data_IF_522278625031
#
_entry.id   IF_522278625031
#
_cell.length_a   1.000
_cell.length_b   1.000
_cell.length_c   1.000
_cell.angle_alpha   90.00
_cell.angle_beta   90.00
_cell.angle_gamma   90.00
#
_symmetry.space_group_name_H-M   'P 1'
#
loop_
_entity.id
_entity.type
_entity.pdbx_description
1 polymer ?
#
# COMPACT_ATOMS: atom_id res chain seq x y z
N UNK A 1 -4.17 -16.08 2.16
CA UNK A 1 -4.95 -15.80 0.52
C UNK A 1 -6.20 -15.83 0.67
N UNK A 2 -6.97 -16.85 1.64
CA UNK A 2 -8.60 -16.99 2.18
C UNK A 2 -9.29 -15.33 2.42
N UNK A 3 -8.31 -14.94 3.56
CA UNK A 3 -9.20 -13.55 3.85
C UNK A 3 -8.89 -12.83 3.03
N UNK A 4 -8.00 -12.35 2.09
CA UNK A 4 -7.63 -11.48 0.99
C UNK A 4 -8.55 -11.61 0.27
N UNK A 5 -8.95 -12.75 -0.56
CA UNK A 5 -9.89 -13.00 -1.47
C UNK A 5 -11.26 -12.74 -0.51
N UNK A 6 -11.53 -12.99 0.35
CA UNK A 6 -12.70 -12.40 0.62
C UNK A 6 -13.16 -11.05 0.99
N UNK A 7 -12.06 -10.11 1.75
CA UNK A 7 -12.05 -8.87 1.44
C UNK A 7 -11.89 -8.71 -0.09
N UNK A 8 -11.25 -9.15 -0.69
CA UNK A 8 -11.50 -8.33 -2.50
C UNK A 8 -12.70 -8.38 -2.68
N UNK A 9 -13.56 -9.83 -2.34
CA UNK A 9 -14.24 -9.62 -3.03
C UNK A 9 -15.75 -8.77 -2.81
N UNK A 10 -15.54 -8.59 -1.13
CA UNK A 10 -16.61 -7.58 -1.02
C UNK A 10 -16.23 -6.24 -1.59
N UNK A 11 -15.13 -5.87 -1.65
CA UNK A 11 -14.63 -4.05 -2.20
C UNK A 11 -14.89 -4.32 -3.53
N UNK A 12 -14.73 -5.31 -4.70
CA UNK A 12 -15.13 -5.04 -6.09
C UNK A 12 -16.70 -4.89 -6.36
N UNK A 13 -17.40 -5.45 -5.07
CA UNK A 13 -18.91 -5.50 -5.43
C UNK A 13 -19.12 -3.65 -6.01
N UNK A 14 -20.32 -4.61 -6.99
CA UNK A 14 -20.76 -2.58 -7.06
C UNK A 14 -21.02 -1.69 -5.82
N UNK A 15 -21.57 -1.97 -4.89
CA UNK A 15 -21.67 -1.24 -3.66
C UNK A 15 -21.28 -2.12 -2.30
N UNK A 16 -19.75 -1.72 -2.04
CA UNK A 16 -19.57 -1.66 -0.28
C UNK A 16 -20.66 -0.82 0.20
N UNK A 17 -21.76 -1.82 0.65
CA UNK A 17 -22.64 -1.28 1.74
C UNK A 17 -21.79 -0.75 3.39
N UNK A 18 -22.23 -0.16 4.30
CA UNK A 18 -21.17 0.53 5.06
C UNK A 18 -21.23 -0.26 6.28
N UNK A 19 -22.02 -1.24 6.03
CA UNK A 19 -21.83 -2.60 7.02
C UNK A 19 -20.92 -3.76 6.75
N UNK A 20 -20.79 -3.35 5.27
CA UNK A 20 -19.53 -4.66 5.07
C UNK A 20 -18.01 -4.00 5.08
N UNK A 21 -17.36 -2.68 5.63
CA UNK A 21 -16.60 -2.21 5.90
C UNK A 21 -15.79 -2.53 6.99
N UNK A 22 -16.44 -2.68 7.95
CA UNK A 22 -16.12 -3.57 9.50
C UNK A 22 -15.51 -5.02 9.19
N UNK A 23 -16.37 -5.83 8.17
CA UNK A 23 -15.80 -7.24 7.42
C UNK A 23 -14.67 -7.07 6.93
N UNK A 24 -14.48 -6.03 6.20
CA UNK A 24 -12.86 -5.83 5.47
C UNK A 24 -12.04 -5.32 6.10
N UNK A 25 -11.89 -4.77 7.49
CA UNK A 25 -11.11 -4.47 8.21
C UNK A 25 -11.27 -5.95 8.86
N UNK A 26 -11.89 -6.29 9.20
CA UNK A 26 -11.49 -7.78 9.99
C UNK A 26 -10.93 -8.27 9.62
N UNK A 27 -10.81 -8.77 8.16
CA UNK A 27 -10.12 -9.66 7.05
C UNK A 27 -8.51 -9.03 7.58
N UNK A 28 -8.37 -8.07 7.06
CA UNK A 28 -7.20 -7.06 7.11
C UNK A 28 -6.33 -7.13 8.19
N UNK A 29 -6.73 -6.85 9.25
CA UNK A 29 -6.32 -7.44 10.17
C UNK A 29 -5.49 -8.49 10.84
N UNK A 30 -6.69 -9.73 10.39
CA UNK A 30 -6.31 -11.07 10.59
C UNK A 30 -5.14 -11.05 10.15
N UNK A 31 -5.04 -10.76 8.45
CA UNK A 31 -3.71 -11.29 7.53
C UNK A 31 -2.34 -10.21 8.33
N UNK A 32 -2.91 -9.33 9.13
CA UNK A 32 -1.51 -8.62 9.40
C UNK A 32 -0.93 -9.34 10.47
N UNK A 33 -1.96 -9.89 11.37
CA UNK A 33 -1.84 -10.71 12.49
C UNK A 33 -0.92 -12.25 12.49
N UNK A 34 -1.15 -12.79 11.08
CA UNK A 34 -0.88 -13.71 10.55
C UNK A 34 0.78 -13.74 10.05
N UNK A 35 0.74 -12.23 9.13
CA UNK A 35 1.90 -11.82 8.91
C UNK A 35 3.37 -11.63 9.82
N UNK A 36 2.66 -11.13 11.23
CA UNK A 36 3.54 -10.58 12.77
C UNK A 36 4.25 -12.21 13.09
N UNK A 37 3.26 -13.03 13.32
CA UNK A 37 3.51 -14.40 13.33
C UNK A 37 4.50 -15.25 12.48
N UNK A 38 4.36 -15.12 11.64
CA UNK A 38 5.40 -15.76 10.56
C UNK A 38 6.44 -14.91 10.48
N UNK A 39 6.49 -13.71 10.94
CA UNK A 39 8.04 -13.05 10.85
C UNK A 39 8.51 -13.19 12.50
N UNK A 40 8.03 -13.33 13.49
CA UNK A 40 8.65 -13.93 14.93
C UNK A 40 8.78 -15.58 14.58
N UNK A 41 8.40 -16.45 13.58
CA UNK A 41 8.86 -17.76 13.19
C UNK A 41 10.14 -17.34 13.16
N UNK A 42 10.74 -16.89 11.91
CA UNK A 42 12.35 -16.68 12.13
C UNK A 42 13.42 -16.46 12.88
N UNK A 43 12.92 -15.87 13.86
CA UNK A 43 13.95 -16.10 15.39
C UNK A 43 13.90 -17.33 15.83
N UNK A 44 12.73 -18.57 15.18
CA UNK A 44 13.52 -20.00 15.89
C UNK A 44 14.54 -20.42 14.58
N UNK A 45 14.74 -19.78 13.36
CA UNK A 45 15.19 -20.65 12.54
C UNK A 45 16.93 -19.85 12.57
N UNK A 46 16.91 -18.70 13.50
CA UNK A 46 17.88 -17.94 13.81
C UNK A 46 18.54 -18.69 14.76
N UNK A 47 18.00 -20.09 15.60
CA UNK A 47 18.67 -20.18 16.75
C UNK A 47 19.94 -21.44 16.16
N UNK A 48 19.72 -21.69 14.40
CA UNK A 48 20.44 -22.43 13.92
C UNK A 48 21.97 -21.96 13.79
N UNK A 49 23.04 -22.76 14.13
CA UNK A 49 24.01 -22.16 13.52
C UNK A 49 24.32 -22.07 12.34
N UNK A 50 25.13 -21.62 11.19
CA UNK A 50 25.41 -21.67 10.06
C UNK A 50 25.59 -23.07 9.67
N UNK A 51 26.74 -23.44 10.52
CA UNK A 51 27.37 -24.90 10.33
C UNK A 51 25.96 -26.17 10.06
N UNK A 52 24.98 -26.18 11.42
CA UNK A 52 24.01 -27.13 11.58
C UNK A 52 23.23 -26.71 9.78
N UNK A 53 22.99 -25.75 9.57
CA UNK A 53 21.96 -25.32 8.39
C UNK A 53 22.95 -25.74 7.16
N UNK A 54 23.95 -25.95 7.20
CA UNK A 54 24.93 -26.23 6.20
C UNK A 54 24.87 -27.85 6.11
N UNK A 55 24.68 -28.48 7.15
CA UNK A 55 24.97 -29.85 7.32
C UNK A 55 23.95 -30.69 6.60
N UNK A 56 22.87 -29.94 6.27
CA UNK A 56 21.64 -30.38 5.47
C UNK A 56 21.34 -29.77 4.45
N UNK A 57 21.65 -28.65 4.56
CA UNK A 57 21.75 -27.81 3.20
C UNK A 57 20.97 -28.71 1.84
N UNK A 58 22.38 -29.29 1.45
CA UNK A 58 22.34 -29.76 0.09
C UNK A 58 21.19 -30.96 0.27
N UNK A 59 20.71 -31.39 1.13
CA UNK A 59 19.37 -32.20 1.01
C UNK A 59 17.83 -31.74 -0.01
N UNK A 60 18.30 -30.77 0.97
CA UNK A 60 16.95 -29.54 -0.41
C UNK A 60 17.15 -29.35 -1.09
N UNK A 61 18.22 -29.61 -1.83
CA UNK A 61 17.98 -30.00 -3.51
C UNK A 61 17.71 -28.76 -4.13
N UNK A 62 16.49 -28.31 -5.05
CA UNK A 62 16.49 -26.68 -5.64
C UNK A 62 15.51 -26.28 -5.26
N UNK A 63 15.08 -26.70 -4.16
CA UNK A 63 13.86 -25.94 -3.20
C UNK A 63 14.40 -24.31 -3.55
N UNK A 64 13.56 -23.56 -3.77
CA UNK A 64 13.21 -21.98 -3.67
C UNK A 64 12.17 -21.22 -3.64
N UNK A 65 12.48 -20.42 -2.69
CA UNK A 65 10.96 -19.34 -1.96
C UNK A 65 10.14 -18.54 -3.91
N UNK A 66 10.92 -18.84 -4.84
CA UNK A 66 10.43 -18.97 -6.14
C UNK A 66 9.25 -19.89 -6.47
N UNK A 67 9.43 -21.05 -5.34
CA UNK A 67 8.00 -21.94 -5.67
C UNK A 67 6.74 -22.19 -4.72
N UNK A 68 6.99 -20.56 -3.85
CA UNK A 68 5.77 -20.31 -2.86
C UNK A 68 4.78 -19.50 -4.11
N UNK A 69 4.20 -20.38 -4.90
CA UNK A 69 3.20 -20.33 -5.54
C UNK A 69 1.92 -19.26 -5.07
N UNK A 70 1.55 -19.43 -3.50
CA UNK A 70 0.88 -18.81 -2.79
C UNK A 70 0.85 -17.53 -2.46
N UNK A 71 2.63 -17.15 -2.17
CA UNK A 71 3.01 -15.81 -1.89
C UNK A 71 3.28 -14.86 -3.57
N UNK A 72 3.30 -15.41 -4.84
CA UNK A 72 3.51 -15.19 -6.01
C UNK A 72 1.88 -14.52 -5.83
N UNK A 73 0.70 -15.36 -5.38
CA UNK A 73 -0.95 -15.03 -5.99
C UNK A 73 -1.41 -13.75 -4.90
N UNK A 74 -0.72 -13.69 -3.63
CA UNK A 74 -0.78 -12.87 -2.78
C UNK A 74 -0.73 -11.43 -3.47
N UNK A 75 1.00 -11.79 -4.05
CA UNK A 75 1.34 -10.02 -4.29
C UNK A 75 0.46 -9.69 -5.91
N UNK A 76 0.11 -10.93 -6.52
CA UNK A 76 -1.22 -10.16 -7.67
C UNK A 76 -2.29 -9.80 -6.97
N UNK A 77 -2.96 -10.66 -6.30
CA UNK A 77 -4.27 -10.33 -5.35
C UNK A 77 -3.77 -8.97 -4.27
N UNK A 78 -3.12 -8.71 -4.02
CA UNK A 78 -2.52 -7.06 -3.17
C UNK A 78 -2.12 -6.16 -4.61
N UNK A 79 -2.47 -6.36 -5.79
CA UNK A 79 -1.41 -5.02 -6.73
C UNK A 79 -0.41 -5.11 -6.68
N UNK A 80 0.68 -6.23 -6.73
CA UNK A 80 1.92 -6.10 -6.70
C UNK A 80 2.25 -5.69 -8.83
N UNK A 81 2.48 -4.12 -9.00
CA UNK A 81 2.73 -4.78 -10.58
C UNK A 81 4.21 -4.76 -11.08
N UNK A 82 4.01 -5.87 -12.12
CA UNK A 82 5.46 -6.22 -12.48
C UNK A 82 6.68 -6.01 -12.93
N UNK A 83 6.38 -4.25 -12.97
CA UNK A 83 7.61 -3.61 -13.42
C UNK A 83 8.21 -3.23 -11.40
N UNK A 84 7.09 -3.44 -10.46
CA UNK A 84 7.85 -3.31 -9.39
C UNK A 84 8.68 -4.19 -9.09
N UNK A 85 8.64 -5.54 -9.59
CA UNK A 85 9.30 -6.65 -9.19
C UNK A 85 10.71 -6.29 -10.04
N UNK A 86 11.51 -7.08 -9.29
CA UNK A 86 13.27 -7.13 -9.34
C UNK A 86 12.93 -8.05 -10.92
N UNK A 87 13.41 -7.47 -11.76
CA UNK A 87 13.61 -8.20 -13.13
C UNK A 87 12.56 -8.27 -14.01
N UNK A 88 11.62 -7.64 -13.56
CA UNK A 88 10.06 -7.62 -14.43
C UNK A 88 9.41 -8.59 -14.46
N UNK A 89 9.65 -9.42 -13.69
CA UNK A 89 9.04 -11.17 -13.34
C UNK A 89 7.59 -10.92 -13.78
N UNK A 90 6.90 -11.41 -14.71
CA UNK A 90 5.76 -11.83 -14.62
C UNK A 90 5.29 -12.91 -13.94
N UNK A 91 4.05 -13.30 -12.81
CA UNK A 91 4.35 -14.12 -12.23
C UNK A 91 3.39 -14.99 -12.80
N UNK A 92 2.36 -14.57 -13.69
CA UNK A 92 1.40 -15.71 -14.10
C UNK A 92 2.54 -16.12 -15.35
N UNK A 93 2.92 -15.65 -16.02
CA UNK A 93 4.40 -16.84 -16.96
C UNK A 93 5.12 -17.58 -16.26
N UNK A 94 5.43 -17.25 -15.21
CA UNK A 94 6.06 -18.13 -14.54
C UNK A 94 5.31 -19.23 -13.50
N UNK A 95 4.67 -19.19 -13.41
CA UNK A 95 3.21 -20.02 -12.79
C UNK A 95 3.19 -21.07 -13.91
N UNK A 96 2.79 -21.14 -15.16
CA UNK A 96 2.39 -21.46 -16.34
C UNK A 96 3.47 -22.60 -16.42
N UNK A 97 4.77 -21.55 -16.43
CA UNK A 97 6.46 -22.38 -16.40
C UNK A 97 6.10 -23.65 -15.60
N UNK A 98 5.87 -23.25 -14.34
CA UNK A 98 6.03 -24.44 -13.06
C UNK A 98 5.54 -25.77 -13.18
N UNK A 99 3.55 -25.38 -13.78
CA UNK A 99 2.93 -26.20 -14.17
C UNK A 99 3.29 -26.99 -15.33
N UNK A 100 3.90 -26.53 -16.22
CA UNK A 100 4.31 -27.33 -17.41
C UNK A 100 5.56 -28.12 -17.26
N UNK A 101 6.41 -28.00 -15.99
CA UNK A 101 7.30 -28.55 -15.21
C UNK A 101 6.61 -29.51 -14.38
N UNK A 102 5.45 -29.47 -13.72
CA UNK A 102 4.78 -30.47 -12.95
C UNK A 102 5.06 -30.20 -11.90
N UNK A 103 5.39 -29.05 -11.41
CA UNK A 103 5.72 -28.48 -10.06
C UNK A 103 4.63 -28.09 -9.13
N UNK A 104 3.50 -27.08 -10.25
CA UNK A 104 2.63 -26.56 -9.76
C UNK A 104 1.12 -27.39 -10.36
N UNK A 105 -0.04 -28.06 -9.44
CA UNK A 105 -1.47 -28.73 -10.00
C UNK A 105 -2.15 -27.99 -10.47
N UNK A 106 -2.23 -28.38 -11.64
CA UNK A 106 -3.45 -27.34 -12.59
C UNK A 106 -4.72 -26.67 -11.70
N UNK A 107 -5.12 -27.34 -10.29
CA UNK A 107 -6.17 -26.88 -9.28
C UNK A 107 -5.56 -25.14 -9.04
N UNK A 108 -4.14 -25.60 -8.75
CA UNK A 108 -3.10 -24.06 -8.31
C UNK A 108 -3.21 -22.92 -9.30
N UNK A 109 -3.01 -23.95 -10.45
CA UNK A 109 -3.06 -22.74 -11.83
C UNK A 109 -4.32 -21.86 -11.93
N UNK A 110 -5.39 -22.83 -12.09
CA UNK A 110 -6.64 -22.29 -12.23
C UNK A 110 -6.78 -21.34 -11.03
N UNK A 111 -6.46 -21.40 -9.60
CA UNK A 111 -6.61 -20.33 -8.78
C UNK A 111 -5.85 -19.03 -8.92
N UNK A 112 -4.78 -19.45 -9.41
CA UNK A 112 -3.99 -17.93 -9.89
C UNK A 112 -4.67 -17.06 -11.23
N UNK A 113 -4.99 -18.23 -11.88
CA UNK A 113 -5.83 -17.21 -13.25
C UNK A 113 -6.61 -16.45 -12.56
N UNK A 114 -7.84 -16.93 -11.80
CA UNK A 114 -9.26 -16.23 -11.72
C UNK A 114 -8.17 -15.32 -10.51
N UNK A 115 -7.78 -15.61 -9.81
CA UNK A 115 -7.01 -14.32 -8.88
C UNK A 115 -6.76 -13.36 -10.01
N UNK A 116 -6.06 -13.59 -11.00
CA UNK A 116 -5.29 -12.74 -12.15
C UNK A 116 -6.05 -11.95 -12.78
N UNK A 117 -7.49 -12.74 -13.29
CA UNK A 117 -8.71 -12.49 -13.73
C UNK A 117 -9.40 -11.18 -13.19
N UNK A 118 -9.07 -11.00 -12.09
CA UNK A 118 -10.46 -10.14 -11.28
C UNK A 118 -9.48 -8.96 -10.96
N UNK A 119 -9.64 -7.50 -10.72
CA UNK A 119 -8.99 -6.28 -9.60
C UNK A 119 -8.59 -6.75 -8.33
N UNK A 120 -7.14 -6.26 -8.63
CA UNK A 120 -6.97 -6.48 -7.53
C UNK A 120 -7.39 -5.90 -6.28
N UNK A 121 -6.65 -5.81 -5.05
CA UNK A 121 -7.41 -5.36 -3.73
C UNK A 121 -7.13 -3.71 -3.67
N UNK A 122 -5.73 -3.53 -4.56
CA UNK A 122 -5.18 -2.41 -4.67
C UNK A 122 -6.20 -0.78 -5.53
N UNK A 123 -6.38 -1.80 -6.63
CA UNK A 123 -7.72 -1.51 -7.40
C UNK A 123 -9.18 -1.01 -6.80
N UNK A 124 -9.93 -2.36 -6.03
CA UNK A 124 -11.06 -2.18 -5.40
C UNK A 124 -10.75 -1.06 -4.37
N UNK A 125 -9.55 -1.24 -3.57
CA UNK A 125 -9.54 0.62 -2.49
C UNK A 125 -9.31 1.69 -3.23
N UNK A 126 -9.02 1.81 -4.37
CA UNK A 126 -8.90 2.63 -5.56
C UNK A 126 -10.53 2.95 -6.03
N UNK A 127 -10.91 2.50 -6.43
CA UNK A 127 -12.57 2.61 -6.88
C UNK A 127 -13.58 2.31 -5.89
N UNK A 128 -13.28 1.99 -4.65
CA UNK A 128 -13.71 2.43 -2.98
C UNK A 128 -13.62 4.05 -2.60
N UNK A 129 -12.45 4.59 -2.77
CA UNK A 129 -11.53 6.19 -2.15
C UNK A 129 -12.38 6.80 -3.55
N UNK A 130 -12.62 6.48 -4.55
CA UNK A 130 -13.05 7.51 -5.46
C UNK A 130 -14.55 7.67 -5.21
N UNK A 131 -15.17 7.21 -4.19
CA UNK A 131 -16.58 7.47 -3.95
C UNK A 131 -16.68 7.88 -2.19
N UNK A 132 -15.65 8.41 -2.06
CA UNK A 132 -15.53 9.12 -0.85
C UNK A 132 -16.15 10.27 -1.19
N UNK A 133 -17.60 10.81 -0.14
CA UNK A 133 -18.27 12.08 -0.39
C UNK A 133 -17.13 13.18 0.42
N UNK A 134 -16.59 14.78 -0.82
CA UNK A 134 -16.06 15.53 -0.30
C UNK A 134 -16.72 16.65 -0.25
N UNK A 135 -16.82 17.21 0.77
CA UNK A 135 -17.79 18.60 0.98
C UNK A 135 -19.03 18.40 0.85
N UNK A 136 -19.53 16.58 1.28
CA UNK A 136 -21.00 16.54 1.10
C UNK A 136 -21.57 16.13 0.03
N UNK A 137 -20.86 16.03 -1.82
CA UNK A 137 -20.84 15.87 -2.84
C UNK A 137 -20.08 14.59 -3.05
N UNK A 138 -20.97 13.77 -3.99
CA UNK A 138 -20.43 12.34 -4.25
C UNK A 138 -20.14 12.55 -5.87
N UNK A 139 -19.93 11.41 -6.64
CA UNK A 139 -19.74 11.30 -8.02
C UNK A 139 -20.65 11.00 -8.97
N UNK A 140 -21.74 11.21 -8.14
CA UNK A 140 -23.26 10.53 -8.87
C UNK A 140 -24.17 12.67 -9.35
N UNK A 141 -23.16 13.73 -8.40
CA UNK A 141 -23.76 14.81 -8.09
C UNK A 141 -23.24 15.87 -9.70
N UNK A 142 -23.37 16.87 -10.33
CA UNK A 142 -22.97 17.29 -11.42
C UNK A 142 -22.36 17.85 -11.17
N UNK A 143 -22.28 18.75 -10.00
CA UNK A 143 -21.15 19.55 -9.39
C UNK A 143 -20.12 18.88 -8.72
N UNK A 144 -19.96 17.41 -8.70
CA UNK A 144 -19.08 17.15 -8.12
C UNK A 144 -17.62 17.11 -8.50
N UNK A 145 -17.53 17.37 -9.57
CA UNK A 145 -15.73 17.55 -10.30
C UNK A 145 -15.69 18.87 -9.86
N UNK A 146 -16.30 20.15 -10.09
CA UNK A 146 -16.29 21.52 -9.31
C UNK A 146 -15.86 21.66 -7.92
N UNK A 147 -16.45 20.90 -7.16
CA UNK A 147 -16.45 20.83 -5.97
C UNK A 147 -15.14 20.31 -5.47
N UNK A 148 -14.73 18.80 -5.97
CA UNK A 148 -13.56 18.28 -5.78
C UNK A 148 -12.41 18.96 -6.16
N UNK A 149 -12.24 19.83 -7.55
CA UNK A 149 -11.28 20.55 -7.74
C UNK A 149 -11.22 21.61 -7.18
N UNK A 150 -12.64 22.54 -6.66
CA UNK A 150 -12.09 23.54 -5.38
C UNK A 150 -11.21 23.08 -4.48
N UNK A 151 -11.70 21.72 -3.63
CA UNK A 151 -11.29 21.42 -2.44
C UNK A 151 -9.77 20.93 -2.65
N UNK A 152 -9.59 20.74 -3.99
CA UNK A 152 -8.05 20.27 -3.85
C UNK A 152 -7.12 21.55 -4.00
N UNK A 153 -7.89 22.32 -5.01
CA UNK A 153 -6.73 23.68 -4.97
C UNK A 153 -6.57 24.50 -3.76
N UNK A 154 -8.03 24.40 -2.93
CA UNK A 154 -7.70 25.04 -1.40
C UNK A 154 -6.51 24.34 -0.32
N UNK A 155 -6.49 22.89 -0.51
CA UNK A 155 -5.81 21.86 0.03
C UNK A 155 -4.10 22.66 -0.19
N UNK A 156 -3.90 22.70 -1.67
CA UNK A 156 -2.69 22.82 -2.48
C UNK A 156 -2.11 24.47 -1.88
N UNK A 157 -3.25 25.35 -1.80
CA UNK A 157 -2.90 26.62 -1.27
C UNK A 157 -2.74 26.43 -0.21
N UNK A 158 -3.13 26.05 0.47
CA UNK A 158 -2.59 25.51 2.90
C UNK A 158 -1.36 25.31 2.17
N UNK A 159 -0.61 23.93 1.13
CA UNK A 159 0.42 23.50 1.35
C UNK A 159 1.14 24.33 1.39
N UNK A 160 1.05 25.42 0.02
CA UNK A 160 1.83 26.39 -0.21
C UNK A 160 2.40 27.33 1.01
N UNK A 161 0.88 27.57 1.86
CA UNK A 161 1.08 29.09 2.86
C UNK A 161 1.98 28.49 4.03
N UNK A 162 1.65 26.85 4.39
CA UNK A 162 2.33 26.35 5.23
C UNK A 162 3.81 26.13 5.34
N UNK A 163 4.46 25.91 3.80
CA UNK A 163 5.58 26.36 3.13
C UNK A 163 5.91 27.42 3.46
N UNK A 164 5.69 28.16 3.12
CA UNK A 164 6.46 29.74 3.08
C UNK A 164 6.72 29.80 5.10
N UNK A 165 5.78 29.47 5.62
CA UNK A 165 6.20 29.31 7.26
C UNK A 165 6.82 28.90 7.62
N UNK A 166 7.64 27.56 6.95
CA UNK A 166 8.41 26.45 7.14
C UNK A 166 9.70 27.19 6.55
N UNK A 167 9.53 27.85 5.32
CA UNK A 167 10.91 28.54 4.63
C UNK A 167 11.86 29.53 5.69
N UNK A 168 10.49 30.70 6.50
CA UNK A 168 10.65 31.36 7.56
C UNK A 168 11.65 31.16 8.85
N UNK A 169 10.16 29.88 9.07
CA UNK A 169 11.32 29.49 10.12
C UNK A 169 12.59 29.05 10.59
N UNK A 170 13.31 27.53 9.17
CA UNK A 170 14.20 27.16 9.04
C UNK A 170 15.58 28.23 8.96
N UNK A 171 15.26 29.62 7.96
CA UNK A 171 16.22 30.38 8.04
C UNK A 171 16.38 31.06 9.38
N UNK A 172 15.28 31.30 9.92
CA UNK A 172 15.32 31.96 11.43
C UNK A 172 16.03 31.21 12.50
N UNK A 173 16.54 29.85 11.96
CA UNK A 173 16.92 28.59 13.28
C UNK A 173 18.43 28.43 12.79
N UNK A 174 18.67 29.79 11.68
CA UNK A 174 19.90 28.89 11.04
C UNK A 174 20.39 27.62 10.26
N UNK A 175 19.41 26.77 9.27
CA UNK A 175 19.02 25.83 9.30
C UNK A 175 18.86 25.88 7.80
N UNK A 176 19.58 26.82 6.91
CA UNK A 176 20.25 27.15 5.82
C UNK A 176 19.82 28.59 4.82
N UNK A 177 20.10 28.72 3.84
CA UNK A 177 19.32 29.81 3.21
C UNK A 177 18.05 29.48 2.27
N UNK A 178 17.32 30.82 1.93
CA UNK A 178 15.93 30.43 0.95
C UNK A 178 16.06 29.90 -0.36
N UNK A 179 17.03 30.27 -0.63
CA UNK A 179 17.75 29.92 -2.26
C UNK A 179 18.04 28.08 -2.36
N UNK A 180 18.04 27.58 -1.14
CA UNK A 180 18.71 26.03 -0.73
C UNK A 180 17.08 25.48 -0.90
N UNK A 181 16.52 26.04 -0.06
CA UNK A 181 15.43 25.69 1.02
C UNK A 181 13.83 25.93 0.23
N UNK A 182 13.71 26.94 -0.50
CA UNK A 182 12.63 27.40 -0.81
C UNK A 182 12.34 26.42 -2.40
N UNK A 183 13.27 25.98 -3.25
CA UNK A 183 12.76 24.88 -4.54
C UNK A 183 12.60 23.78 -4.07
N UNK A 184 12.48 23.32 -2.79
CA UNK A 184 12.42 21.90 -1.94
C UNK A 184 11.08 21.99 -1.98
N UNK A 185 10.26 22.74 -0.99
CA UNK A 185 9.24 23.01 -0.55
C UNK A 185 8.18 23.54 -2.18
N UNK A 186 8.66 24.10 -2.87
CA UNK A 186 8.08 24.33 -3.88
C UNK A 186 7.84 22.99 -5.20
N UNK A 187 9.01 21.98 -4.81
CA UNK A 187 9.02 20.70 -5.67
C UNK A 187 7.70 19.78 -4.74
N UNK A 188 7.56 20.28 -3.70
CA UNK A 188 6.94 19.24 -2.77
C UNK A 188 5.32 19.33 -3.50
N UNK A 189 4.82 20.95 -3.30
CA UNK A 189 3.82 21.55 -3.43
C UNK A 189 3.61 21.01 -5.40
N UNK A 190 4.15 21.33 -6.05
CA UNK A 190 4.24 20.63 -7.59
C UNK A 190 4.16 19.44 -7.60
N UNK A 191 4.81 18.46 -6.75
CA UNK A 191 4.47 17.14 -6.81
C UNK A 191 3.22 16.78 -5.89
N UNK A 192 2.56 16.91 -5.45
CA UNK A 192 1.13 17.13 -4.91
C UNK A 192 0.26 17.54 -6.07
N UNK A 193 0.65 18.76 -6.56
CA UNK A 193 -0.65 19.01 -7.43
C UNK A 193 -0.14 17.75 -8.97
N UNK A 194 0.87 17.44 -9.12
CA UNK A 194 0.73 16.10 -9.95
C UNK A 194 0.47 14.81 -9.70
N UNK A 195 0.34 14.70 -8.41
CA UNK A 195 -0.24 13.50 -7.99
C UNK A 195 -2.32 13.49 -8.24
N UNK A 196 -2.65 14.83 -7.66
CA UNK A 196 -3.94 15.24 -7.29
C UNK A 196 -4.95 15.20 -8.37
N UNK A 197 -3.78 15.99 -9.89
CA UNK A 197 -4.53 16.65 -10.68
C UNK A 197 -3.93 16.14 -11.99
N UNK A 198 -3.88 14.80 -12.20
CA UNK A 198 -3.50 14.85 -13.81
C UNK A 198 -3.60 15.51 -15.44
N UNK A 199 -3.46 14.65 -16.70
CA UNK A 199 -4.14 15.41 -17.87
C UNK A 199 -5.61 15.37 -17.67
N UNK A 200 -6.11 14.15 -17.35
CA UNK A 200 -7.65 14.17 -17.30
C UNK A 200 -8.41 15.18 -16.34
N UNK A 201 -7.91 15.43 -15.44
CA UNK A 201 -8.63 16.36 -14.59
C UNK A 201 -7.90 16.34 -13.02
N UNK A 202 -9.15 16.36 -11.90
CA UNK A 202 -8.68 15.63 -10.62
C UNK A 202 -8.65 14.19 -10.61
N UNK A 203 -7.50 13.29 -9.62
CA UNK A 203 -7.59 11.93 -9.38
C UNK A 203 -9.17 12.13 -8.00
N UNK A 204 -10.07 11.53 -8.57
CA UNK A 204 -10.93 11.59 -7.65
C UNK A 204 -10.75 10.90 -6.12
N UNK A 205 -9.96 9.56 -6.71
CA UNK A 205 -9.46 8.65 -5.61
C UNK A 205 -8.55 9.36 -4.79
N UNK A 206 -7.70 9.85 -5.51
CA UNK A 206 -6.54 10.42 -4.48
C UNK A 206 -7.10 12.04 -4.03
N UNK A 207 -8.25 12.31 -4.51
CA UNK A 207 -8.73 13.20 -3.42
C UNK A 207 -9.22 12.77 -2.24
N UNK A 208 -10.55 12.09 -2.68
CA UNK A 208 -10.92 11.10 -1.26
C UNK A 208 -9.88 10.01 -0.19
N UNK A 209 -8.73 9.65 -0.93
CA UNK A 209 -7.91 9.52 0.24
C UNK A 209 -7.37 10.76 0.91
N UNK A 210 -7.58 11.83 0.27
CA UNK A 210 -5.95 13.28 0.97
C UNK A 210 -7.77 13.68 2.18
N UNK A 211 -8.64 13.58 1.84
CA UNK A 211 -10.10 14.36 2.56
C UNK A 211 -9.96 13.33 3.34
N UNK A 212 -10.11 11.65 3.71
CA UNK A 212 -10.18 10.94 5.02
C UNK A 212 -9.21 11.28 5.70
N UNK A 213 -7.76 11.14 4.99
CA UNK A 213 -6.18 11.35 6.04
C UNK A 213 -6.55 12.63 6.51
N UNK A 214 -6.79 13.77 6.10
CA UNK A 214 -6.94 15.24 6.44
C UNK A 214 -8.20 15.58 7.51
N UNK A 215 -9.18 14.92 7.46
CA UNK A 215 -10.16 14.95 8.34
C UNK A 215 -10.81 14.13 9.44
N UNK A 216 -9.70 13.59 9.80
CA UNK A 216 -9.90 12.27 10.30
C UNK A 216 -10.91 11.98 11.59
N UNK A 217 -10.86 13.48 12.48
CA UNK A 217 -11.45 13.38 13.38
C UNK A 217 -13.60 13.45 12.89
N UNK A 218 -13.73 13.57 11.59
CA UNK A 218 -15.15 13.66 11.53
C UNK A 218 -15.71 11.96 12.01
N UNK A 219 -16.57 11.92 12.39
CA UNK A 219 -17.29 10.88 12.95
C UNK A 219 -17.60 9.48 11.53
N UNK A 220 -18.16 10.90 10.80
CA UNK A 220 -18.58 9.53 9.46
C UNK A 220 -17.01 8.88 8.70
N UNK A 221 -16.05 9.77 9.02
CA UNK A 221 -14.48 9.10 8.15
C UNK A 221 -14.30 7.86 9.41
N UNK A 222 -14.64 7.69 10.48
CA UNK A 222 -13.57 6.68 11.30
C UNK A 222 -13.80 5.72 10.54
N UNK A 223 -14.80 4.88 10.21
CA UNK A 223 -14.36 3.19 9.23
C UNK A 223 -13.47 3.72 8.30
N UNK A 224 -14.10 4.36 7.14
CA UNK A 224 -12.67 4.63 6.18
C UNK A 224 -11.40 4.59 6.80
N UNK A 225 -11.16 5.86 7.40
CA UNK A 225 -9.83 5.98 8.19
C UNK A 225 -9.51 4.58 8.81
N UNK A 226 -10.12 3.93 9.37
CA UNK A 226 -9.92 2.21 9.95
C UNK A 226 -9.35 1.38 8.72
N UNK A 227 -10.19 1.67 7.62
CA UNK A 227 -10.33 0.55 6.29
C UNK A 227 -8.77 1.23 5.60
N UNK A 228 -8.05 2.43 5.75
CA UNK A 228 -6.82 2.88 5.10
C UNK A 228 -5.71 2.47 5.98
N UNK A 229 -6.05 2.87 7.56
CA UNK A 229 -5.20 2.24 8.75
C UNK A 229 -5.11 0.72 8.64
N UNK A 230 -5.71 -0.09 8.24
CA UNK A 230 -5.83 -1.22 7.97
C UNK A 230 -4.64 -2.27 6.62
N UNK A 231 -4.62 -1.05 5.66
CA UNK A 231 -3.85 -1.44 4.71
C UNK A 231 -2.37 -1.11 4.55
N UNK A 232 -2.49 -0.01 5.21
CA UNK A 232 -1.14 0.53 6.10
C UNK A 232 -0.09 -0.86 6.73
N UNK A 233 -1.17 -1.07 7.81
CA UNK A 233 -0.67 -2.30 8.61
C UNK A 233 -0.35 -3.45 7.95
N UNK A 234 -1.16 -3.60 6.88
CA UNK A 234 -0.95 -4.96 6.09
C UNK A 234 0.34 -5.03 5.25
N UNK A 235 0.45 -3.73 4.92
CA UNK A 235 1.98 -3.61 4.47
C UNK A 235 2.92 -3.68 5.16
N UNK A 236 3.12 -2.79 6.11
CA UNK A 236 3.82 -2.68 6.86
C UNK A 236 4.27 -4.25 7.89
N UNK A 237 3.11 -4.99 8.11
CA UNK A 237 3.73 -6.47 8.62
C UNK A 237 4.48 -7.58 7.47
N UNK A 238 4.08 -6.88 6.03
CA UNK A 238 4.66 -7.89 5.11
C UNK A 238 5.67 -7.26 5.10
N UNK A 239 6.20 -6.01 4.94
CA UNK A 239 7.44 -6.09 4.97
C UNK A 239 8.31 -6.16 5.60
N UNK A 240 8.16 -6.74 7.02
CA UNK A 240 8.71 -6.96 8.42
C UNK A 240 8.64 -8.48 8.35
N UNK A 241 7.83 -8.97 7.43
CA UNK A 241 8.12 -10.25 7.33
C UNK A 241 9.19 -10.78 6.36
N UNK A 242 9.12 -10.12 5.42
CA UNK A 242 10.54 -9.95 4.28
C UNK A 242 11.73 -9.36 4.96
N UNK A 243 11.92 -8.74 5.76
CA UNK A 243 13.16 -8.40 5.51
C UNK A 243 13.65 -9.42 7.05
N UNK A 244 12.80 -9.94 7.81
CA UNK A 244 13.49 -10.72 8.41
C UNK A 244 13.60 -11.84 8.19
N UNK A 245 12.98 -11.86 7.07
CA UNK A 245 13.73 -13.45 6.23
C UNK A 245 15.09 -12.72 5.39
N UNK A 246 15.14 -11.53 5.15
CA UNK A 246 16.33 -11.86 4.32
C UNK A 246 17.48 -11.78 5.25
N UNK A 247 17.40 -11.08 6.76
CA UNK A 247 18.56 -11.25 7.72
C UNK A 247 18.30 -12.47 8.26
N UNK A 248 17.71 -12.97 8.15
CA UNK A 248 17.75 -14.67 8.65
C UNK A 248 18.46 -15.50 7.61
N UNK A 249 18.08 -15.21 6.43
CA UNK A 249 18.98 -15.75 5.43
C UNK A 249 20.26 -15.48 5.32
N UNK A 250 20.72 -13.69 5.00
CA UNK A 250 22.18 -13.69 5.54
C UNK A 250 22.65 -14.01 6.81
N UNK A 251 22.41 -14.27 7.88
CA UNK A 251 22.88 -14.65 8.91
C UNK A 251 23.39 -16.10 8.71
N UNK A 252 22.53 -16.87 8.04
CA UNK A 252 22.71 -18.51 7.84
C UNK A 252 23.85 -18.99 6.81
N UNK A 253 23.61 -18.22 5.53
CA UNK A 253 24.41 -18.73 4.38
C UNK A 253 25.05 -17.15 4.01
N UNK A 254 25.08 -16.00 4.81
CA UNK A 254 26.29 -15.04 3.90
C UNK A 254 25.71 -14.34 2.56
N UNK A 255 26.51 -14.14 1.86
CA UNK A 255 26.34 -13.99 0.49
C UNK A 255 26.05 -15.07 -0.62
N UNK A 256 26.04 -16.46 -0.12
CA UNK A 256 26.45 -17.61 -1.18
C UNK A 256 24.71 -17.31 -2.24
N UNK A 257 25.32 -18.06 -3.34
CA UNK A 257 23.87 -18.48 -3.89
C UNK A 257 22.86 -19.38 -3.58
N UNK A 258 21.22 -18.81 -3.57
CA UNK A 258 20.21 -19.59 -3.03
C UNK A 258 20.09 -20.83 -3.57
N UNK A 259 19.70 -21.89 -3.07
CA UNK A 259 19.17 -23.39 -3.01
C UNK A 259 18.72 -23.19 -5.03
N UNK A 260 17.76 -22.38 -5.34
CA UNK A 260 17.55 -21.97 -6.62
C UNK A 260 18.13 -21.23 -7.37
N UNK A 261 19.08 -21.36 -7.49
CA UNK A 261 19.91 -20.40 -8.20
C UNK A 261 19.51 -19.11 -8.21
N UNK A 262 19.02 -18.28 -7.09
CA UNK A 262 19.40 -16.59 -6.97
C UNK A 262 19.94 -16.43 -6.31
N UNK A 263 20.26 -14.88 -6.48
CA UNK A 263 21.36 -14.10 -6.14
C UNK A 263 21.32 -14.00 -4.69
N UNK A 264 20.23 -14.64 -4.17
CA UNK A 264 20.29 -15.13 -2.52
C UNK A 264 20.01 -14.01 -1.55
N UNK A 265 20.30 -13.37 -0.70
CA UNK A 265 19.84 -12.22 0.18
C UNK A 265 20.11 -11.07 -0.86
N UNK A 266 20.79 -10.67 -1.81
CA UNK A 266 20.68 -9.34 -2.47
C UNK A 266 19.12 -9.19 -3.23
N UNK A 267 18.80 -10.53 -3.90
CA UNK A 267 16.90 -10.79 -3.98
C UNK A 267 15.95 -10.62 -2.91
N UNK A 268 16.06 -11.14 -1.79
CA UNK A 268 15.19 -10.62 -0.56
C UNK A 268 15.56 -9.29 -0.51
N UNK A 269 17.18 -8.61 -0.30
CA UNK A 269 16.58 -7.22 0.10
C UNK A 269 16.28 -5.95 -1.25
N UNK A 270 16.11 -6.94 -2.63
CA UNK A 270 15.01 -6.19 -3.54
C UNK A 270 13.71 -6.23 -3.08
N UNK A 271 13.16 -7.21 -2.62
CA UNK A 271 11.64 -7.75 -2.35
C UNK A 271 11.19 -6.60 -0.81
N UNK A 272 11.96 -6.06 -0.04
CA UNK A 272 12.03 -5.40 0.77
C UNK A 272 11.59 -3.72 0.23
N UNK A 273 11.65 -4.05 -0.96
CA UNK A 273 11.48 -2.20 -1.59
C UNK A 273 9.97 -2.38 -2.09
N UNK A 274 9.63 -3.62 -2.08
CA UNK A 274 8.08 -3.43 -2.52
C UNK A 274 7.67 -2.45 -2.15
N UNK A 275 6.62 -1.55 -3.04
CA UNK A 275 5.31 -1.21 -2.19
C UNK A 275 4.23 -1.34 -3.25
N UNK A 276 2.74 -1.69 -2.20
CA UNK A 276 1.77 -1.84 -3.67
C UNK A 276 1.05 -0.40 -3.37
N UNK A 277 0.39 -0.13 -2.48
CA UNK A 277 -0.47 0.78 -1.81
C UNK A 277 0.31 2.05 -1.78
N UNK A 278 1.20 3.02 -2.99
CA UNK A 278 1.99 3.54 -3.53
C UNK A 278 1.42 4.79 -2.73
N UNK A 279 0.00 5.08 -2.98
CA UNK A 279 -1.00 6.09 -3.02
C UNK A 279 -0.71 6.73 -1.36
N UNK A 280 -1.34 5.39 -0.55
CA UNK A 280 -1.45 5.51 0.84
C UNK A 280 -0.15 6.00 1.54
N UNK A 281 0.98 6.42 0.99
CA UNK A 281 2.01 6.77 1.47
C UNK A 281 2.40 8.01 0.70
N UNK A 282 2.27 7.96 -0.81
CA UNK A 282 2.44 9.41 -1.08
C UNK A 282 1.40 10.59 -0.50
N UNK A 283 0.34 10.40 0.31
CA UNK A 283 -0.65 11.06 0.56
C UNK A 283 -0.24 11.85 2.06
N UNK A 284 0.32 10.97 2.44
CA UNK A 284 0.90 11.38 4.25
C UNK A 284 2.27 12.83 3.94
N UNK A 285 2.91 12.82 2.64
CA UNK A 285 4.06 14.00 2.30
C UNK A 285 3.01 15.29 1.87
N UNK A 286 2.01 15.17 1.42
CA UNK A 286 1.21 16.51 1.64
C UNK A 286 0.22 16.99 2.52
N UNK A 287 0.29 16.23 3.45
CA UNK A 287 -0.82 16.58 4.52
C UNK A 287 -0.21 17.78 5.27
N UNK A 288 -1.32 19.08 6.06
CA UNK A 288 -0.83 20.30 6.15
C UNK A 288 -1.37 19.83 7.96
N UNK A 289 -1.06 21.13 8.88
CA UNK A 289 -1.47 20.75 9.84
C UNK A 289 -3.12 21.15 10.25
N UNK A 290 -3.69 20.48 11.09
CA UNK A 290 -5.08 20.75 11.36
C UNK A 290 -5.36 22.22 11.28
N UNK A 291 -4.51 22.93 11.65
CA UNK A 291 -5.47 24.72 11.65
C UNK A 291 -5.08 25.30 10.64
N UNK A 292 -4.11 24.39 9.27
CA UNK A 292 -4.16 24.80 8.10
C UNK A 292 -5.15 24.23 7.24
N UNK A 293 -5.82 23.53 7.30
CA UNK A 293 -6.84 22.52 6.32
C UNK A 293 -7.56 23.57 6.28
N UNK A 294 -8.09 23.50 5.31
CA UNK A 294 -9.48 24.12 4.58
C UNK A 294 -11.01 23.99 5.20
N UNK A 295 -11.35 24.77 5.54
CA UNK A 295 -12.87 24.63 6.72
C UNK A 295 -13.57 23.29 5.71
N UNK A 296 -14.04 22.30 6.73
CA UNK A 296 -14.98 21.27 5.63
C UNK A 296 -16.41 22.21 5.65
N UNK A 297 -16.62 22.27 4.40
CA UNK A 297 -18.21 22.89 3.63
C UNK A 297 -18.96 21.50 4.36
N UNK A 298 -20.56 21.69 4.73
CA UNK A 298 -21.12 20.93 4.77
C UNK A 298 -20.93 19.66 6.07
N UNK A 299 -20.12 20.47 7.10
CA UNK A 299 -19.57 19.83 8.55
C UNK A 299 -20.55 19.02 9.04
N UNK A 300 -22.41 19.29 9.01
CA UNK A 300 -22.72 18.27 9.40
C UNK A 300 -23.32 17.01 8.86
N UNK A 301 -23.04 16.92 7.59
CA UNK A 301 -22.87 15.84 6.80
C UNK A 301 -22.07 14.76 7.11
N UNK A 302 -21.01 15.38 7.88
CA UNK A 302 -19.89 14.04 8.45
C UNK A 302 -20.35 13.95 10.27
N UNK A 303 -21.50 14.49 10.76
CA UNK A 303 -21.30 14.58 12.02
C UNK A 303 -22.44 13.61 12.53
N UNK A 304 -22.81 12.99 13.84
CA UNK A 304 -24.28 12.49 14.26
C UNK A 304 -25.41 13.63 14.85
N UNK A 305 -25.13 14.83 14.35
CA UNK A 305 -26.35 16.09 14.42
C UNK A 305 -27.10 15.51 13.71
N UNK A 306 -28.33 15.68 14.48
CA UNK A 306 -29.93 15.53 14.18
C UNK A 306 -30.13 17.41 13.95
N UNK A 307 -30.54 17.16 12.47
CA UNK A 307 -30.89 18.77 11.98
C UNK A 307 -32.04 19.60 12.83
#
# INVERSE_FOLDING_TARGET
LRELKEARDIMISERVQEASVPVIVHHLERVSEIFRLLANQWKVMETLTPQDFLAFRDRLGTSSGFESWQMREMEVLLGLENEQRMGGMDPLAHMEKLAGEGKVSPSALADFHDTHSLPSLNDALMSWLGRTPIHGSSPDEDDDADVVLDYVNKHLESMSEHGEAVIKHMISIGHGDEATIRPRIEAGVHGARSFLIGEEGVNRSRAGLLFIESYRDLPLLSWPRKLIDCFVELEESMLLFRTHHARMVERMIGRRMGTGGSSGVDYLDATTKYRIFVDLWAVRTMLVKRDALPNVEHADFYGFLSS
#
